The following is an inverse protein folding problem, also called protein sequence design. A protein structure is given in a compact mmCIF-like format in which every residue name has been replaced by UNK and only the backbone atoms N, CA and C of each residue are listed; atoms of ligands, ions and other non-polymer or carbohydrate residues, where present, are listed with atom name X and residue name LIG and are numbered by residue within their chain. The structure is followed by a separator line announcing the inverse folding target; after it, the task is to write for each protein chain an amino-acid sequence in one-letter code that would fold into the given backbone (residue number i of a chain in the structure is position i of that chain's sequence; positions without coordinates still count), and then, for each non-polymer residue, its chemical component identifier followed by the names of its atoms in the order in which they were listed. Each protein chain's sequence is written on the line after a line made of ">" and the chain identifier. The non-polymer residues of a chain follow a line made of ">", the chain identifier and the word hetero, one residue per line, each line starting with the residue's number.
data_IF_688060640396
#
_entry.id   IF_688060640396
#
_cell.length_a   1.000
_cell.length_b   1.000
_cell.length_c   1.000
_cell.angle_alpha   90.00
_cell.angle_beta   90.00
_cell.angle_gamma   90.00
#
_symmetry.space_group_name_H-M   'P 1'
#
loop_
_entity.id
_entity.type
_entity.pdbx_description
1 polymer ?
#
# COMPACT_ATOMS: atom_id res chain seq x y z
N UNK A 1 -6.20 -17.78 5.63
CA UNK A 1 -6.56 -19.14 5.90
C UNK A 1 -7.76 -19.57 5.45
N UNK A 2 -7.40 -20.97 4.91
CA UNK A 2 -8.61 -21.78 4.46
C UNK A 2 -9.54 -22.10 5.20
N UNK A 3 -11.25 -22.50 4.62
CA UNK A 3 -12.04 -22.85 5.65
C UNK A 3 -12.14 -24.00 6.55
N UNK A 4 -11.34 -24.61 6.32
CA UNK A 4 -10.92 -25.84 6.83
C UNK A 4 -10.68 -25.34 8.48
N UNK A 5 -9.24 -24.20 8.51
CA UNK A 5 -8.60 -24.09 10.06
C UNK A 5 -9.65 -22.84 10.08
N UNK A 6 -10.43 -22.37 9.39
CA UNK A 6 -11.66 -20.87 9.98
C UNK A 6 -12.55 -22.00 10.86
N UNK A 7 -12.60 -23.25 9.90
CA UNK A 7 -13.82 -23.83 10.69
C UNK A 7 -13.16 -24.58 12.33
N UNK A 8 -12.60 -25.36 11.90
CA UNK A 8 -11.98 -25.55 13.56
C UNK A 8 -11.41 -24.70 14.65
N UNK A 9 -11.31 -23.49 14.41
CA UNK A 9 -10.92 -22.44 14.99
C UNK A 9 -12.33 -21.79 16.00
N UNK A 10 -13.27 -22.33 15.63
CA UNK A 10 -14.27 -22.09 15.98
C UNK A 10 -14.85 -22.22 17.18
N UNK A 11 -14.26 -23.71 17.01
CA UNK A 11 -14.61 -24.67 18.49
C UNK A 11 -13.90 -23.66 19.89
N UNK A 12 -12.77 -23.38 19.44
CA UNK A 12 -11.66 -22.72 20.29
C UNK A 12 -12.43 -21.28 20.64
N UNK A 13 -12.78 -20.92 19.82
CA UNK A 13 -13.41 -19.14 19.91
C UNK A 13 -15.12 -19.80 21.00
N UNK A 14 -15.68 -20.44 20.91
CA UNK A 14 -17.03 -20.83 21.80
C UNK A 14 -16.52 -21.50 22.92
N UNK A 15 -15.84 -22.15 23.15
CA UNK A 15 -15.39 -22.84 24.51
C UNK A 15 -13.77 -22.72 24.88
N UNK A 16 -13.55 -21.11 24.96
CA UNK A 16 -12.14 -20.56 25.40
C UNK A 16 -11.33 -21.31 26.43
N UNK A 17 -10.10 -22.06 26.29
CA UNK A 17 -9.83 -22.35 27.77
C UNK A 17 -9.64 -21.28 28.93
N UNK A 18 -9.38 -21.72 29.95
CA UNK A 18 -9.57 -20.54 30.69
C UNK A 18 -8.03 -19.96 30.58
N UNK A 19 -8.10 -18.22 31.25
CA UNK A 19 -7.31 -17.54 31.37
C UNK A 19 -6.69 -17.38 29.53
N UNK A 20 -7.51 -17.59 28.79
CA UNK A 20 -7.28 -17.13 27.46
C UNK A 20 -8.04 -16.36 26.80
N UNK A 21 -6.75 -15.14 26.11
CA UNK A 21 -7.06 -13.91 25.36
C UNK A 21 -6.95 -14.48 23.96
N UNK A 22 -8.07 -14.45 22.78
CA UNK A 22 -7.51 -13.81 21.51
C UNK A 22 -7.71 -13.19 20.79
N UNK A 23 -6.65 -12.70 19.95
CA UNK A 23 -6.31 -11.57 19.10
C UNK A 23 -6.06 -11.79 17.83
N UNK A 24 -7.24 -11.65 16.82
CA UNK A 24 -6.71 -12.32 15.35
C UNK A 24 -6.96 -10.70 14.28
N UNK A 25 -5.12 -10.69 13.52
CA UNK A 25 -5.69 -9.97 13.12
C UNK A 25 -5.68 -10.13 11.35
N UNK A 26 -6.68 -9.27 10.68
CA UNK A 26 -6.81 -9.76 9.02
C UNK A 26 -7.02 -8.25 7.86
N UNK A 27 -6.17 -8.26 6.92
CA UNK A 27 -6.15 -7.38 6.25
C UNK A 27 -7.20 -7.18 5.51
N UNK A 28 -8.58 -8.38 5.58
CA UNK A 28 -9.72 -8.30 4.73
C UNK A 28 -10.75 -8.75 5.06
N UNK A 29 -11.46 -8.46 5.82
CA UNK A 29 -12.61 -8.87 6.88
C UNK A 29 -13.61 -9.93 6.09
N UNK A 30 -13.30 -9.87 4.44
CA UNK A 30 -14.77 -10.55 3.73
C UNK A 30 -13.79 -11.65 3.24
N UNK A 31 -12.69 -12.38 3.80
CA UNK A 31 -12.18 -13.23 3.69
C UNK A 31 -12.62 -14.08 5.22
N UNK A 32 -12.72 -13.43 5.98
CA UNK A 32 -13.16 -14.14 7.66
C UNK A 32 -14.37 -15.22 7.48
N UNK A 33 -14.91 -16.04 7.50
CA UNK A 33 -16.17 -16.13 8.09
C UNK A 33 -17.19 -15.37 8.60
N UNK A 34 -18.11 -15.25 8.49
CA UNK A 34 -19.04 -14.80 9.48
C UNK A 34 -19.50 -15.35 11.08
N UNK A 35 -19.01 -16.71 11.13
CA UNK A 35 -19.26 -17.18 12.27
C UNK A 35 -18.27 -17.06 12.83
N UNK A 36 -16.98 -16.56 12.62
CA UNK A 36 -15.91 -15.77 13.51
C UNK A 36 -15.70 -14.78 13.78
N UNK A 37 -16.40 -13.85 13.01
CA UNK A 37 -16.86 -12.42 13.06
C UNK A 37 -17.87 -12.24 13.68
N UNK A 38 -18.83 -12.94 13.82
CA UNK A 38 -19.89 -12.93 15.27
C UNK A 38 -19.62 -13.38 16.78
N UNK A 39 -18.35 -13.70 16.99
CA UNK A 39 -17.68 -14.09 18.18
C UNK A 39 -16.22 -13.55 18.54
N UNK A 40 -16.49 -12.23 17.38
CA UNK A 40 -14.92 -11.77 18.13
C UNK A 40 -15.69 -10.15 18.02
N UNK A 41 -14.49 -9.27 19.18
CA UNK A 41 -15.34 -7.85 19.13
C UNK A 41 -14.58 -7.23 17.59
N UNK A 42 -15.00 -6.36 16.99
CA UNK A 42 -14.04 -6.27 15.72
C UNK A 42 -13.58 -4.88 16.19
N UNK A 43 -12.30 -4.52 15.79
CA UNK A 43 -11.39 -3.43 16.22
C UNK A 43 -10.64 -2.85 14.83
N UNK A 44 -11.60 -1.99 14.15
CA UNK A 44 -11.02 -1.64 13.22
C UNK A 44 -9.88 -0.58 13.17
N UNK A 45 -8.83 -0.81 12.71
CA UNK A 45 -6.90 0.01 12.55
C UNK A 45 -7.52 1.00 11.35
N UNK A 46 -7.51 2.21 11.44
CA UNK A 46 -7.57 2.63 10.12
C UNK A 46 -6.04 3.67 9.63
N UNK A 47 -5.62 3.75 8.70
CA UNK A 47 -4.70 4.47 7.71
C UNK A 47 -4.32 5.48 8.73
N UNK A 48 -3.64 6.14 8.87
CA UNK A 48 -2.73 6.74 9.29
C UNK A 48 -3.53 8.52 8.57
N UNK A 49 -3.82 9.19 9.05
CA UNK A 49 -3.59 10.45 8.68
C UNK A 49 -2.60 11.19 8.08
N UNK A 50 -2.56 12.33 6.99
CA UNK A 50 -1.24 13.10 6.60
C UNK A 50 -0.83 13.69 7.80
N UNK A 51 -1.85 14.13 8.56
CA UNK A 51 -1.38 15.11 9.52
C UNK A 51 -0.71 13.86 11.11
N UNK A 52 -0.93 12.74 11.01
CA UNK A 52 -0.89 11.82 12.28
C UNK A 52 0.53 11.36 11.91
N UNK A 53 0.76 10.75 10.41
CA UNK A 53 2.10 10.61 9.75
C UNK A 53 3.12 11.81 9.94
N UNK A 54 3.51 12.89 9.26
CA UNK A 54 3.88 13.99 9.89
C UNK A 54 3.93 14.44 11.08
N UNK A 55 2.87 14.31 12.32
CA UNK A 55 3.62 14.44 13.56
C UNK A 55 4.43 13.19 13.93
N UNK A 56 4.05 11.95 14.02
CA UNK A 56 5.00 10.92 14.42
C UNK A 56 6.09 10.94 13.67
N UNK A 57 6.65 11.33 12.53
CA UNK A 57 7.81 11.39 11.62
C UNK A 57 8.80 12.34 11.55
N UNK A 58 7.94 13.64 11.81
CA UNK A 58 8.82 15.05 11.40
C UNK A 58 8.42 15.48 10.07
N UNK A 59 8.40 14.72 9.02
CA UNK A 59 8.42 15.03 7.62
C UNK A 59 6.81 15.75 7.64
N UNK A 60 7.47 16.94 6.81
CA UNK A 60 6.48 18.29 6.50
C UNK A 60 5.70 18.29 4.52
N UNK A 61 7.17 17.11 3.67
CA UNK A 61 6.53 17.77 2.57
C UNK A 61 4.83 16.29 2.15
N UNK A 62 4.45 17.34 1.90
CA UNK A 62 2.70 16.65 1.36
C UNK A 62 3.02 15.64 0.44
N UNK A 63 3.74 15.71 -0.63
CA UNK A 63 4.19 14.75 -1.47
C UNK A 63 4.33 13.21 -1.74
N UNK A 64 5.42 13.07 0.24
CA UNK A 64 5.52 11.87 0.63
C UNK A 64 4.97 11.27 1.34
N UNK A 65 3.85 12.76 2.27
CA UNK A 65 2.71 12.21 3.02
C UNK A 65 1.47 11.99 2.25
N UNK A 66 1.20 11.92 1.16
CA UNK A 66 0.07 11.60 -0.01
C UNK A 66 0.83 10.17 -0.22
N UNK A 67 1.82 10.17 -0.84
CA UNK A 67 2.33 8.77 -1.02
C UNK A 67 2.32 7.73 -0.08
N UNK A 68 2.22 7.77 1.36
CA UNK A 68 2.70 7.15 1.87
C UNK A 68 1.31 6.74 2.27
N UNK A 69 0.16 7.07 2.02
CA UNK A 69 -1.31 6.32 1.59
C UNK A 69 -1.55 5.87 3.30
N UNK A 70 -1.39 6.80 4.40
CA UNK A 70 -1.46 6.37 5.46
C UNK A 70 -0.58 5.53 6.10
N UNK A 71 0.65 4.56 5.84
CA UNK A 71 1.17 3.50 5.93
C UNK A 71 3.09 4.15 5.92
N UNK A 72 2.92 3.58 7.66
CA UNK A 72 4.18 4.68 8.14
C UNK A 72 5.54 3.83 7.74
N UNK A 73 5.09 2.69 7.39
CA UNK A 73 6.64 1.87 6.61
C UNK A 73 6.55 2.18 5.00
N UNK A 74 5.67 2.53 4.53
CA UNK A 74 6.05 2.72 3.16
C UNK A 74 6.30 4.34 3.09
N UNK A 75 6.06 5.35 4.10
CA UNK A 75 6.75 6.13 4.30
C UNK A 75 8.24 6.61 4.66
N UNK A 76 8.97 5.93 5.56
CA UNK A 76 10.25 5.74 5.36
C UNK A 76 10.79 5.11 4.93
N UNK A 77 9.97 3.86 3.57
CA UNK A 77 11.12 3.22 2.04
C UNK A 77 10.97 4.80 1.52
N UNK A 78 10.01 5.39 1.40
CA UNK A 78 10.16 6.37 -0.06
C UNK A 78 11.26 7.28 0.57
N UNK A 79 11.27 7.68 2.39
CA UNK A 79 12.06 8.80 2.60
C UNK A 79 14.11 8.36 2.47
N UNK A 80 13.98 6.80 2.68
CA UNK A 80 14.88 6.62 2.47
C UNK A 80 15.64 6.43 0.80
N UNK A 81 14.47 5.89 -0.04
CA UNK A 81 14.43 5.51 -1.51
C UNK A 81 14.23 6.90 -2.32
N UNK A 82 14.99 8.09 -2.18
CA UNK A 82 15.04 9.53 -2.61
C UNK A 82 14.91 9.39 -4.10
N UNK A 83 15.69 9.01 -4.53
CA UNK A 83 16.00 8.56 -6.12
C UNK A 83 15.36 7.61 -6.60
N UNK A 84 14.18 6.73 -6.28
CA UNK A 84 12.97 5.61 -6.92
C UNK A 84 12.03 7.36 -7.27
N UNK A 85 11.84 7.67 -6.27
CA UNK A 85 10.97 9.07 -6.41
C UNK A 85 11.23 9.88 -7.48
N UNK A 86 12.42 10.55 -7.79
CA UNK A 86 13.52 11.75 -8.50
C UNK A 86 13.38 10.59 -10.11
N UNK A 87 13.38 9.09 -10.09
CA UNK A 87 13.58 8.30 -10.81
C UNK A 87 11.91 8.62 -11.66
N UNK A 88 10.99 7.76 -10.84
CA UNK A 88 9.19 8.02 -10.88
C UNK A 88 9.15 9.33 -12.05
N UNK A 89 9.87 10.34 -11.11
CA UNK A 89 9.44 12.02 -11.68
C UNK A 89 9.87 12.09 -12.76
N UNK A 90 10.98 11.34 -13.30
CA UNK A 90 12.06 12.09 -14.53
C UNK A 90 11.26 10.43 -15.32
N UNK A 91 10.67 9.72 -15.15
CA UNK A 91 9.96 9.10 -15.95
C UNK A 91 8.53 9.50 -16.66
N UNK A 92 7.84 10.22 -16.03
CA UNK A 92 7.08 10.91 -16.39
C UNK A 92 7.13 12.11 -17.04
N UNK A 93 8.14 12.60 -17.28
CA UNK A 93 8.36 14.09 -17.86
C UNK A 93 9.87 13.81 -19.27
N UNK A 94 9.90 12.75 -18.93
CA UNK A 94 11.44 12.22 -20.17
C UNK A 94 11.49 11.90 -20.92
N UNK A 95 12.47 11.94 -22.53
CA UNK A 95 12.35 11.84 -23.11
C UNK A 95 12.08 10.32 -23.57
N UNK A 96 11.98 9.65 -24.71
CA UNK A 96 12.09 8.09 -24.80
C UNK A 96 13.72 7.41 -24.37
N UNK A 97 14.69 8.01 -24.39
CA UNK A 97 15.69 7.57 -24.05
C UNK A 97 16.08 7.79 -22.60
N UNK A 98 15.60 8.84 -22.06
CA UNK A 98 15.11 8.87 -20.41
C UNK A 98 14.92 7.41 -19.75
N UNK A 99 13.57 7.81 -20.28
CA UNK A 99 12.39 6.28 -20.23
C UNK A 99 13.67 5.09 -19.82
N UNK A 100 13.74 4.89 -21.18
CA UNK A 100 14.62 3.75 -21.65
C UNK A 100 15.91 3.56 -20.49
N UNK A 101 16.86 4.11 -20.14
CA UNK A 101 17.53 4.14 -18.95
C UNK A 101 16.93 4.01 -17.76
N UNK A 102 15.89 4.69 -17.41
CA UNK A 102 15.28 4.15 -16.06
C UNK A 102 14.91 3.03 -16.02
N UNK A 103 14.03 2.30 -17.25
CA UNK A 103 13.67 1.04 -17.63
C UNK A 103 14.64 0.47 -17.13
N UNK A 104 16.07 0.36 -17.86
CA UNK A 104 17.41 -0.50 -17.67
C UNK A 104 17.70 -0.44 -16.22
N UNK A 105 17.85 0.83 -15.38
CA UNK A 105 17.98 0.61 -13.93
C UNK A 105 17.32 -0.09 -13.28
N UNK A 106 15.94 -0.29 -13.24
CA UNK A 106 14.86 -0.66 -12.85
C UNK A 106 15.36 -2.64 -12.71
N UNK A 107 15.60 -3.04 -13.56
CA UNK A 107 16.03 -4.47 -13.92
C UNK A 107 16.97 -4.85 -13.13
N UNK A 108 18.00 -4.05 -12.59
CA UNK A 108 18.80 -4.35 -11.65
C UNK A 108 18.55 -4.32 -10.29
N UNK A 109 17.49 -3.64 -9.42
CA UNK A 109 16.22 -3.60 -8.58
C UNK A 109 15.58 -4.53 -7.85
N UNK A 110 16.10 -5.26 -6.52
CA UNK A 110 15.08 -6.18 -6.10
C UNK A 110 13.61 -5.97 -6.49
N UNK A 111 12.84 -6.90 -6.34
CA UNK A 111 11.34 -6.96 -6.14
C UNK A 111 10.77 -5.98 -5.34
N UNK A 112 11.34 -5.78 -4.21
CA UNK A 112 10.61 -4.49 -3.22
C UNK A 112 10.38 -3.58 -3.72
N UNK A 113 12.05 -3.23 -4.05
CA UNK A 113 12.15 -1.65 -4.45
C UNK A 113 11.36 -1.10 -6.29
N UNK A 114 11.54 -2.75 -7.17
CA UNK A 114 10.70 -2.17 -8.11
C UNK A 114 9.70 -2.01 -8.19
N UNK A 115 8.99 -2.60 -7.12
CA UNK A 115 7.32 -2.42 -6.71
C UNK A 115 7.06 -1.01 -5.90
N UNK A 116 8.17 -0.58 -5.23
CA UNK A 116 7.87 0.78 -4.94
C UNK A 116 8.07 1.47 -5.80
N UNK A 117 9.09 1.51 -6.65
CA UNK A 117 9.05 2.12 -8.09
C UNK A 117 7.42 2.65 -8.93
N UNK A 118 7.40 0.91 -8.58
CA UNK A 118 6.02 1.33 -10.23
C UNK A 118 4.92 1.96 -9.20
N UNK A 119 4.38 1.75 -7.79
CA UNK A 119 3.69 2.28 -7.00
C UNK A 119 3.96 3.80 -6.92
N UNK A 120 4.82 4.35 -6.81
CA UNK A 120 5.53 5.92 -7.05
C UNK A 120 4.70 6.22 -8.12
N UNK A 121 5.16 6.02 -9.53
CA UNK A 121 4.83 6.13 -10.38
C UNK A 121 3.24 6.29 -10.67
N UNK A 122 3.09 5.37 -10.25
CA UNK A 122 0.79 4.73 -9.90
C UNK A 122 0.23 6.34 -9.19
N UNK A 123 1.05 6.74 -8.47
CA UNK A 123 0.67 7.77 -8.04
C UNK A 123 0.80 8.63 -8.59
N UNK A 124 1.97 9.25 -9.37
CA UNK A 124 2.12 10.56 -10.03
C UNK A 124 1.26 10.35 -11.35
N UNK A 125 0.76 9.46 -11.56
CA UNK A 125 0.03 9.10 -13.00
C UNK A 125 -1.51 9.79 -12.24
N UNK A 126 -1.71 9.29 -11.29
CA UNK A 126 -2.86 9.15 -10.68
C UNK A 126 -3.40 10.48 -10.05
N UNK A 127 -2.44 11.24 -10.29
CA UNK A 127 -2.17 13.15 -9.46
C UNK A 127 -2.66 13.53 -10.71
N UNK A 128 -1.78 13.44 -12.11
CA UNK A 128 -1.96 14.09 -13.38
C UNK A 128 -3.24 13.51 -14.05
N UNK A 129 -3.76 12.54 -13.96
CA UNK A 129 -4.83 12.29 -14.09
C UNK A 129 -5.95 13.18 -13.57
N UNK A 130 -6.28 13.36 -12.23
CA UNK A 130 -7.30 13.93 -11.61
C UNK A 130 -6.90 15.47 -12.03
N UNK A 131 -6.14 15.93 -12.05
CA UNK A 131 -5.89 17.44 -12.27
C UNK A 131 -6.11 17.41 -13.99
N UNK A 132 -5.45 16.92 -14.98
CA UNK A 132 -5.49 17.14 -16.22
C UNK A 132 -6.95 15.96 -17.01
N UNK A 133 -7.59 15.13 -16.32
CA UNK A 133 -8.48 14.70 -17.23
C UNK A 133 -8.02 14.19 -18.19
N UNK A 134 -6.60 13.26 -18.52
CA UNK A 134 -6.71 13.27 -19.83
C UNK A 134 -6.36 11.57 -19.93
N UNK A 135 -7.34 11.00 -21.10
CA UNK A 135 -7.86 9.42 -20.85
C UNK A 135 -6.62 9.12 -21.39
N UNK A 136 -4.79 9.49 -21.62
CA UNK A 136 -3.75 8.90 -21.75
C UNK A 136 -3.40 8.39 -20.71
N UNK A 137 -3.39 9.31 -19.17
CA UNK A 137 -3.48 8.79 -18.04
C UNK A 137 -3.93 7.92 -17.70
N UNK A 138 -5.42 7.62 -18.08
CA UNK A 138 -6.70 6.48 -17.56
C UNK A 138 -6.11 5.56 -17.96
N UNK A 139 -5.47 5.28 -19.31
CA UNK A 139 -5.06 4.42 -20.02
C UNK A 139 -3.93 3.66 -19.32
N UNK A 140 -3.16 4.55 -19.05
CA UNK A 140 -1.61 4.33 -18.33
C UNK A 140 -2.23 3.32 -16.75
N UNK A 141 -3.26 4.03 -16.32
CA UNK A 141 -3.80 3.33 -14.73
C UNK A 141 -4.40 2.09 -15.14
N UNK A 142 -5.49 2.07 -16.23
CA UNK A 142 -6.20 1.43 -16.31
C UNK A 142 -5.66 -0.43 -16.56
N UNK A 143 -3.73 -0.03 -17.14
CA UNK A 143 -2.99 -1.23 -17.38
C UNK A 143 -1.98 -1.50 -16.03
N UNK A 144 -2.18 -0.70 -15.10
CA UNK A 144 -1.12 -0.51 -13.85
C UNK A 144 -1.93 -1.30 -12.70
N UNK A 145 -3.58 -1.55 -12.78
CA UNK A 145 -4.20 -2.31 -12.10
C UNK A 145 -5.34 -3.22 -12.56
N UNK A 146 -4.65 -3.87 -13.90
CA UNK A 146 -4.91 -5.00 -14.38
C UNK A 146 -4.37 -6.01 -13.85
#
# INVERSE_FOLDING_TARGET
>A
MNPYAQNALLKVLEEPPEDTFFMLVSNNLYKILPTIKSRCFLLEVPPLTTEELAKKTGINDPTLLELADGSLKLLNQIKEKKDLVENALSFLKGDVLTVYNIANKLEDLDEEDQRLFLRILAHFVHKKYLAEKNESYKLILDRLYS
#
